data_IF_015913547613
#
_entry.id   IF_015913547613
#
_cell.length_a   1.000
_cell.length_b   1.000
_cell.length_c   1.000
_cell.angle_alpha   90.00
_cell.angle_beta   90.00
_cell.angle_gamma   90.00
#
_symmetry.space_group_name_H-M   'P 1'
#
loop_
_entity.id
_entity.type
_entity.pdbx_description
1 polymer ?
#
# COMPACT_ATOMS: atom_id res chain seq x y z
N UNK A 1 -42.83 0.45 -53.46
CA UNK A 1 -43.47 0.88 -54.41
C UNK A 1 -43.72 2.37 -53.55
N UNK A 2 -43.65 3.32 -54.76
CA UNK A 2 -43.58 4.47 -55.11
C UNK A 2 -42.36 5.74 -54.20
N UNK A 3 -41.39 6.47 -54.57
CA UNK A 3 -41.19 7.58 -55.55
C UNK A 3 -42.36 9.01 -54.81
N UNK A 4 -41.43 9.81 -54.90
CA UNK A 4 -41.44 10.98 -55.59
C UNK A 4 -41.63 12.43 -54.88
N UNK A 5 -40.31 13.16 -55.55
CA UNK A 5 -39.70 14.42 -55.80
C UNK A 5 -38.98 15.17 -55.86
N UNK A 6 -38.22 16.29 -55.90
CA UNK A 6 -37.84 17.39 -56.23
C UNK A 6 -38.72 19.04 -55.64
N UNK A 7 -37.90 20.11 -55.11
CA UNK A 7 -37.97 20.73 -56.21
C UNK A 7 -37.05 22.23 -55.73
N UNK A 8 -35.86 22.25 -56.27
CA UNK A 8 -35.08 23.65 -56.43
C UNK A 8 -36.17 24.96 -56.78
N UNK A 9 -35.43 26.00 -56.03
CA UNK A 9 -35.39 27.18 -56.71
C UNK A 9 -34.01 27.78 -55.96
N UNK A 10 -33.21 28.82 -57.20
CA UNK A 10 -32.50 29.53 -56.94
C UNK A 10 -32.61 30.92 -56.99
N UNK A 11 -32.05 31.95 -56.05
CA UNK A 11 -32.46 33.51 -56.38
C UNK A 11 -30.87 34.08 -56.20
N UNK A 12 -30.47 34.36 -57.05
CA UNK A 12 -29.44 35.59 -56.96
C UNK A 12 -29.69 36.84 -56.74
N UNK A 13 -28.91 37.76 -55.71
CA UNK A 13 -28.73 38.95 -56.06
C UNK A 13 -27.09 39.78 -55.21
N UNK A 14 -26.49 40.11 -56.14
CA UNK A 14 -25.23 41.03 -55.67
C UNK A 14 -25.82 42.56 -55.22
N UNK A 15 -25.21 42.95 -53.94
CA UNK A 15 -24.99 44.49 -53.49
C UNK A 15 -23.53 44.58 -53.19
N UNK A 16 -22.53 45.32 -53.76
CA UNK A 16 -21.06 45.99 -53.09
C UNK A 16 -21.51 47.09 -52.24
N UNK A 17 -21.31 46.79 -51.10
CA UNK A 17 -21.15 48.55 -50.34
C UNK A 17 -19.65 48.25 -49.20
N UNK A 18 -18.61 49.11 -49.72
CA UNK A 18 -17.45 49.36 -49.48
C UNK A 18 -18.02 50.05 -47.95
N UNK A 19 -16.89 50.18 -46.67
CA UNK A 19 -16.44 50.56 -45.92
C UNK A 19 -15.12 50.30 -44.75
N UNK A 20 -14.00 50.75 -44.18
CA UNK A 20 -13.15 50.08 -44.12
C UNK A 20 -13.14 50.74 -42.66
N UNK A 21 -11.97 50.37 -41.63
CA UNK A 21 -12.13 49.46 -40.57
C UNK A 21 -12.19 50.00 -39.33
N UNK A 22 -12.61 49.16 -38.27
CA UNK A 22 -12.60 49.83 -37.17
C UNK A 22 -11.46 48.39 -36.33
N UNK A 23 -10.76 48.88 -35.63
CA UNK A 23 -9.92 48.28 -34.89
C UNK A 23 -10.81 47.40 -33.62
N UNK A 24 -11.14 46.04 -33.53
CA UNK A 24 -11.56 45.54 -32.03
C UNK A 24 -10.43 44.73 -31.75
N UNK A 25 -9.42 45.20 -30.55
CA UNK A 25 -9.19 44.18 -29.67
C UNK A 25 -9.52 42.80 -29.36
N UNK A 26 -9.43 42.08 -29.81
CA UNK A 26 -9.52 40.77 -29.57
C UNK A 26 -8.65 39.95 -28.74
N UNK A 27 -9.55 40.25 -26.87
CA UNK A 27 -8.74 39.64 -25.70
C UNK A 27 -8.92 37.99 -25.64
N UNK A 28 -7.59 37.71 -25.93
CA UNK A 28 -7.48 36.36 -26.13
C UNK A 28 -7.75 36.18 -24.44
N UNK A 29 -8.65 34.76 -24.62
CA UNK A 29 -9.48 34.34 -23.11
C UNK A 29 -8.17 33.31 -23.39
N UNK A 30 -7.04 33.40 -22.64
CA UNK A 30 -6.47 32.19 -22.13
C UNK A 30 -7.35 31.20 -21.54
N UNK A 31 -7.67 30.30 -22.06
CA UNK A 31 -8.14 28.52 -21.73
C UNK A 31 -7.24 28.50 -20.59
N UNK A 32 -7.44 28.43 -19.72
CA UNK A 32 -6.50 27.85 -18.76
C UNK A 32 -7.28 26.38 -18.46
N UNK A 33 -6.07 25.60 -18.97
CA UNK A 33 -6.42 24.04 -19.11
C UNK A 33 -6.17 23.36 -17.68
N UNK A 34 -7.67 23.36 -16.83
CA UNK A 34 -7.83 22.54 -15.40
C UNK A 34 -7.39 20.88 -15.98
N UNK A 35 -6.12 21.23 -15.73
CA UNK A 35 -5.51 19.66 -15.37
C UNK A 35 -6.04 18.61 -14.82
N UNK A 36 -6.74 18.04 -15.46
CA UNK A 36 -7.28 16.87 -14.43
C UNK A 36 -6.47 15.92 -13.71
N UNK A 37 -5.94 15.89 -12.49
CA UNK A 37 -5.31 15.64 -11.54
C UNK A 37 -5.25 14.05 -12.09
N UNK A 38 -3.91 13.38 -13.34
CA UNK A 38 -3.53 12.52 -13.50
C UNK A 38 -3.85 11.44 -12.21
N UNK A 39 -4.65 10.10 -12.46
CA UNK A 39 -4.66 9.44 -11.38
C UNK A 39 -3.38 8.56 -11.42
N UNK A 40 -2.47 8.86 -10.25
CA UNK A 40 -1.32 8.35 -9.96
C UNK A 40 -0.87 6.80 -10.77
N UNK A 41 -0.17 6.57 -11.06
CA UNK A 41 0.03 4.53 -11.79
C UNK A 41 0.58 3.88 -10.63
N UNK A 42 0.44 2.40 -10.60
CA UNK A 42 0.55 1.72 -9.73
C UNK A 42 2.28 1.55 -9.90
N UNK A 43 3.25 1.53 -9.24
CA UNK A 43 4.60 0.96 -9.30
C UNK A 43 4.87 -0.33 -8.81
N UNK A 44 5.24 -1.32 -9.23
CA UNK A 44 5.53 -2.60 -8.84
C UNK A 44 6.79 -2.33 -7.79
N UNK A 45 6.72 -3.07 -6.73
CA UNK A 45 7.90 -3.60 -5.45
C UNK A 45 8.81 -4.69 -6.05
N UNK A 46 7.90 -5.60 -6.57
CA UNK A 46 8.62 -7.02 -7.14
C UNK A 46 8.45 -7.09 -8.44
N UNK A 47 9.35 -7.80 -9.41
CA UNK A 47 9.27 -8.39 -10.89
C UNK A 47 9.19 -9.38 -10.36
N UNK A 48 8.77 -10.69 -9.56
CA UNK A 48 8.74 -11.68 -9.43
C UNK A 48 9.56 -12.98 -9.72
N UNK A 49 11.19 -12.21 -9.88
CA UNK A 49 12.51 -12.42 -10.44
C UNK A 49 13.65 -12.30 -9.35
N UNK A 50 13.28 -10.98 -9.29
CA UNK A 50 14.66 -10.39 -8.49
C UNK A 50 14.07 -9.79 -6.93
N UNK A 51 14.96 -9.71 -6.01
CA UNK A 51 15.02 -8.82 -4.82
C UNK A 51 15.55 -7.60 -5.00
N UNK A 52 15.16 -6.65 -6.49
CA UNK A 52 15.75 -5.61 -6.42
C UNK A 52 14.82 -4.20 -5.77
N UNK A 53 15.21 -3.50 -5.22
CA UNK A 53 14.19 -2.84 -4.56
C UNK A 53 14.40 -2.92 -3.12
N UNK A 54 15.25 -4.46 -2.79
CA UNK A 54 14.53 -4.24 -1.31
C UNK A 54 16.16 -5.03 -0.81
N UNK A 55 16.18 -4.76 0.62
CA UNK A 55 17.47 -4.98 1.27
C UNK A 55 16.79 -5.82 2.93
N UNK A 56 17.80 -6.42 3.77
CA UNK A 56 17.42 -6.70 5.10
C UNK A 56 17.80 -5.68 5.55
N UNK A 57 16.56 -5.23 6.46
CA UNK A 57 16.57 -4.75 7.54
C UNK A 57 17.51 -4.53 8.42
N UNK A 58 18.49 -2.98 8.54
CA UNK A 58 19.48 -2.91 9.35
C UNK A 58 20.88 -3.19 8.01
N UNK A 59 20.33 -3.00 6.98
CA UNK A 59 21.68 -3.33 6.00
C UNK A 59 21.42 -4.35 5.06
N UNK A 60 22.43 -4.44 4.19
CA UNK A 60 22.99 -5.70 3.38
C UNK A 60 22.13 -6.20 2.47
N UNK A 61 22.55 -7.22 1.91
CA UNK A 61 21.44 -8.15 0.66
C UNK A 61 20.55 -9.39 1.96
N UNK A 62 19.50 -9.17 1.12
CA UNK A 62 17.90 -9.88 1.52
C UNK A 62 18.68 -11.14 1.90
N UNK A 63 18.29 -11.98 2.71
CA UNK A 63 18.73 -13.03 3.54
C UNK A 63 18.19 -14.20 2.61
N UNK A 64 18.82 -15.27 2.80
CA UNK A 64 19.13 -16.30 1.94
C UNK A 64 17.50 -17.65 2.31
N UNK A 65 17.00 -17.11 3.36
CA UNK A 65 15.89 -17.47 3.53
C UNK A 65 15.03 -17.39 2.98
N UNK A 66 14.80 -16.09 2.57
CA UNK A 66 13.85 -15.38 1.40
C UNK A 66 14.02 -15.71 0.28
N UNK A 67 13.31 -16.32 -0.77
CA UNK A 67 13.22 -17.12 -2.08
C UNK A 67 12.49 -16.68 -2.86
N UNK A 68 12.76 -16.54 -4.10
CA UNK A 68 11.66 -16.47 -5.08
C UNK A 68 11.26 -17.53 -5.95
N UNK A 69 10.43 -18.32 -6.11
CA UNK A 69 9.87 -19.49 -6.81
C UNK A 69 8.34 -18.72 -7.62
N UNK A 70 8.51 -19.33 -8.95
CA UNK A 70 7.16 -19.03 -9.78
C UNK A 70 6.95 -17.65 -9.22
N UNK A 71 6.90 -16.53 -9.40
CA UNK A 71 6.73 -14.98 -9.17
C UNK A 71 6.44 -14.76 -7.94
N UNK A 72 6.15 -15.52 -6.86
CA UNK A 72 6.39 -15.78 -5.27
C UNK A 72 7.45 -15.16 -4.60
N UNK A 73 7.15 -14.56 -3.55
CA UNK A 73 8.47 -14.36 -2.86
C UNK A 73 7.99 -15.07 -1.66
N UNK A 74 9.05 -15.64 -1.09
CA UNK A 74 8.57 -16.43 0.19
C UNK A 74 9.70 -16.50 1.30
N UNK A 75 9.11 -16.94 2.51
CA UNK A 75 10.28 -16.89 3.86
C UNK A 75 10.41 -18.59 3.78
N UNK A 76 11.28 -19.21 3.68
CA UNK A 76 11.49 -20.65 3.72
C UNK A 76 12.02 -20.76 5.41
N UNK A 77 11.13 -21.06 6.33
CA UNK A 77 11.20 -20.83 7.63
C UNK A 77 11.67 -22.27 8.21
N UNK A 78 12.53 -23.28 6.87
CA UNK A 78 13.06 -24.08 8.13
C UNK A 78 13.91 -24.48 8.93
N UNK A 79 14.90 -23.44 8.90
CA UNK A 79 15.92 -23.76 10.11
C UNK A 79 15.82 -21.93 11.00
N UNK A 80 15.06 -22.38 11.84
CA UNK A 80 14.69 -21.10 12.90
C UNK A 80 15.65 -20.98 14.19
N UNK A 81 16.19 -19.10 14.01
CA UNK A 81 16.97 -19.01 14.81
C UNK A 81 16.36 -18.08 15.88
N UNK A 82 16.36 -18.27 17.30
CA UNK A 82 15.41 -17.34 17.88
C UNK A 82 13.50 -17.46 17.62
N UNK A 83 13.12 -16.26 17.12
CA UNK A 83 12.10 -16.22 17.03
C UNK A 83 11.99 -15.82 15.50
N UNK A 84 13.05 -15.62 14.83
CA UNK A 84 13.54 -15.32 13.17
C UNK A 84 13.78 -16.93 12.59
N UNK A 85 13.77 -16.51 10.75
CA UNK A 85 14.68 -17.66 10.11
C UNK A 85 16.11 -17.52 10.19
N UNK A 86 17.03 -18.39 10.42
CA UNK A 86 18.13 -18.11 10.26
C UNK A 86 18.51 -17.51 8.48
N UNK A 87 19.76 -16.97 8.51
CA UNK A 87 19.70 -16.59 7.12
C UNK A 87 18.76 -15.43 6.57
N UNK A 88 17.75 -15.19 7.48
CA UNK A 88 16.41 -14.78 7.31
C UNK A 88 16.64 -12.99 8.09
N UNK A 89 15.89 -12.43 8.57
CA UNK A 89 15.56 -11.26 9.09
C UNK A 89 14.20 -10.53 8.17
N UNK A 90 13.96 -9.54 8.52
CA UNK A 90 12.70 -8.81 8.19
C UNK A 90 13.26 -7.74 7.05
N UNK A 91 12.67 -8.07 5.79
CA UNK A 91 12.80 -6.98 4.68
C UNK A 91 12.08 -5.79 4.27
N UNK A 92 12.99 -5.18 3.64
CA UNK A 92 12.12 -3.12 3.29
C UNK A 92 12.54 -2.58 2.67
N UNK A 93 11.66 -2.10 1.66
CA UNK A 93 11.62 -1.46 0.83
C UNK A 93 13.18 -0.39 0.49
N UNK A 94 13.70 -0.29 -0.53
CA UNK A 94 14.86 0.84 -0.37
C UNK A 94 13.99 2.00 -0.77
N UNK A 95 13.30 2.40 -0.71
CA UNK A 95 12.55 3.64 -1.32
C UNK A 95 12.02 3.71 -0.03
N UNK A 96 11.25 5.00 0.12
CA UNK A 96 10.44 4.94 1.21
C UNK A 96 9.26 6.34 1.10
N UNK A 97 8.19 6.10 1.50
CA UNK A 97 6.47 6.29 1.14
C UNK A 97 6.10 7.53 2.42
N UNK A 98 5.43 8.40 1.77
CA UNK A 98 5.02 8.97 2.38
C UNK A 98 3.12 8.77 2.47
N UNK A 99 2.39 9.49 1.69
CA UNK A 99 0.93 9.38 1.19
C UNK A 99 1.18 8.64 0.08
N UNK A 100 0.51 7.29 0.40
CA UNK A 100 0.32 5.53 -0.57
C UNK A 100 -0.54 5.40 -0.41
N UNK A 101 -1.08 4.26 -1.31
CA UNK A 101 -1.50 3.14 -1.54
C UNK A 101 -0.65 2.10 -2.09
N UNK A 102 -0.55 0.71 -0.50
CA UNK A 102 0.34 0.05 -0.98
C UNK A 102 -0.45 -1.50 -1.11
N UNK A 103 -0.08 -2.37 -1.88
CA UNK A 103 -0.75 -3.60 -1.93
C UNK A 103 0.03 -4.60 -1.95
N UNK A 104 -0.64 -5.79 -1.49
CA UNK A 104 0.22 -7.07 -1.54
C UNK A 104 -1.18 -8.26 -1.40
N UNK A 105 -0.73 -9.17 -2.64
CA UNK A 105 -1.33 -10.89 -1.49
C UNK A 105 -0.58 -11.54 -0.90
N UNK A 106 -1.08 -12.32 -0.37
CA UNK A 106 0.17 -13.02 0.86
C UNK A 106 -0.44 -13.87 0.81
N UNK A 107 -0.25 -15.43 1.05
CA UNK A 107 -0.07 -16.88 1.90
C UNK A 107 0.21 -16.82 3.35
N UNK A 108 -0.15 -17.56 3.84
CA UNK A 108 0.59 -18.16 5.33
C UNK A 108 0.12 -20.09 5.40
N UNK A 109 1.12 -20.13 6.52
CA UNK A 109 1.02 -21.46 6.33
C UNK A 109 0.52 -21.81 7.69
N UNK A 110 0.00 -23.13 8.07
CA UNK A 110 -0.33 -23.90 9.23
C UNK A 110 0.10 -22.88 10.50
N UNK A 111 -0.20 -22.58 11.53
CA UNK A 111 0.49 -21.73 12.62
C UNK A 111 1.54 -20.59 12.40
N UNK A 112 1.05 -19.81 11.39
CA UNK A 112 2.11 -19.12 10.66
C UNK A 112 2.01 -17.57 11.22
N UNK A 113 2.61 -16.85 11.22
CA UNK A 113 2.45 -15.11 11.67
C UNK A 113 3.95 -14.61 10.98
N UNK A 114 3.71 -13.37 10.46
CA UNK A 114 4.23 -12.65 9.98
C UNK A 114 3.46 -11.35 10.16
N UNK A 115 3.96 -9.96 8.90
CA UNK A 115 3.03 -8.90 9.26
C UNK A 115 3.73 -7.87 8.02
N UNK A 116 3.21 -6.81 7.53
CA UNK A 116 3.07 -5.79 6.25
C UNK A 116 3.88 -4.60 7.37
N UNK A 117 4.73 -3.85 7.44
CA UNK A 117 5.48 -2.79 8.43
C UNK A 117 5.61 -1.59 7.67
N UNK A 118 4.98 -0.84 8.32
CA UNK A 118 4.37 0.58 6.85
C UNK A 118 5.47 2.17 7.57
N UNK A 119 5.53 2.57 7.01
CA UNK A 119 6.06 4.03 7.61
C UNK A 119 7.53 3.73 8.48
N UNK A 120 8.31 2.75 7.96
CA UNK A 120 9.26 1.99 8.66
C UNK A 120 10.46 2.88 8.75
N UNK A 121 11.36 3.68 9.85
CA UNK A 121 12.41 4.40 10.03
C UNK A 121 13.63 3.69 10.16
N UNK A 122 14.10 3.05 8.95
CA UNK A 122 15.47 2.66 8.96
C UNK A 122 16.36 3.39 9.84
N UNK A 123 17.44 3.00 11.13
CA UNK A 123 18.45 3.80 11.69
C UNK A 123 19.23 2.70 12.94
N UNK A 124 20.66 3.34 12.70
CA UNK A 124 21.36 2.33 13.86
C UNK A 124 20.55 2.39 15.61
N UNK A 125 19.72 2.86 16.20
CA UNK A 125 18.88 3.26 16.71
C UNK A 125 17.73 2.02 16.84
N UNK A 126 17.80 1.60 16.28
CA UNK A 126 16.60 0.80 16.19
C UNK A 126 16.82 -0.73 15.40
N UNK A 127 16.11 -1.64 16.54
CA UNK A 127 17.15 -3.10 15.66
C UNK A 127 16.38 -4.00 14.74
N UNK A 128 14.76 -3.23 14.92
CA UNK A 128 13.36 -4.11 14.03
C UNK A 128 12.72 -3.41 13.59
N UNK A 129 12.40 -3.32 12.36
CA UNK A 129 11.15 -2.34 11.62
C UNK A 129 10.31 -2.20 12.60
N UNK A 130 9.23 -3.02 13.30
CA UNK A 130 8.73 -3.16 14.52
C UNK A 130 8.79 -1.95 15.46
N UNK A 131 10.03 -1.59 15.84
CA UNK A 131 10.35 -0.40 16.91
C UNK A 131 10.16 0.77 16.46
N UNK A 132 9.34 1.30 14.85
CA UNK A 132 9.02 2.37 14.45
C UNK A 132 7.93 2.37 13.77
N UNK A 133 7.34 1.01 12.61
CA UNK A 133 6.21 1.06 12.03
C UNK A 133 5.30 0.17 12.15
N UNK A 134 4.14 1.16 12.39
CA UNK A 134 2.96 0.44 12.68
C UNK A 134 2.79 -0.79 11.60
N UNK A 135 2.02 -1.80 12.09
CA UNK A 135 2.48 -2.95 11.45
C UNK A 135 0.34 -3.50 11.12
N UNK A 136 0.56 -4.48 9.67
CA UNK A 136 -0.40 -4.88 9.50
C UNK A 136 -0.58 -6.19 9.69
N UNK A 137 -1.15 -7.04 10.92
CA UNK A 137 -0.75 -8.60 11.11
C UNK A 137 -1.42 -9.62 9.98
N UNK A 138 -0.73 -10.11 9.68
CA UNK A 138 -0.80 -11.63 9.02
C UNK A 138 -0.51 -12.43 9.91
N UNK A 139 -1.53 -13.38 9.60
CA UNK A 139 -1.60 -14.75 10.90
C UNK A 139 -2.50 -15.67 10.48
N UNK A 140 -2.31 -17.07 10.77
CA UNK A 140 -3.24 -17.83 10.93
C UNK A 140 -4.21 -17.78 12.11
N UNK A 141 -4.99 -17.25 12.01
CA UNK A 141 -6.01 -16.94 13.24
C UNK A 141 -6.72 -17.93 13.77
N UNK A 142 -6.67 -19.11 13.01
CA UNK A 142 -7.08 -20.85 13.84
C UNK A 142 -5.83 -21.11 14.89
N UNK A 143 -4.94 -21.27 13.82
CA UNK A 143 -3.53 -21.78 14.52
C UNK A 143 -2.52 -21.11 15.57
N UNK A 144 -2.17 -20.24 15.02
CA UNK A 144 -1.30 -19.27 15.72
C UNK A 144 -1.58 -19.26 17.22
N UNK A 145 -0.72 -19.38 18.24
CA UNK A 145 -0.85 -18.97 19.82
C UNK A 145 -1.28 -17.23 19.71
N UNK A 146 -1.02 -16.51 19.05
CA UNK A 146 -1.08 -15.10 19.39
C UNK A 146 -2.32 -14.50 18.86
N UNK A 147 -2.97 -15.58 18.04
CA UNK A 147 -4.74 -15.49 17.91
C UNK A 147 -5.62 -15.23 18.94
N UNK A 148 -5.26 -15.91 19.92
CA UNK A 148 -5.88 -15.68 21.29
C UNK A 148 -6.02 -14.41 21.90
N UNK A 149 -5.01 -13.46 21.20
CA UNK A 149 -5.38 -12.38 22.23
C UNK A 149 -5.80 -11.12 20.63
N UNK A 150 -6.94 -10.63 20.96
CA UNK A 150 -8.00 -10.15 20.06
C UNK A 150 -7.27 -9.19 19.34
N UNK A 151 -6.87 -8.42 19.30
CA UNK A 151 -6.15 -6.92 18.64
C UNK A 151 -4.71 -7.73 17.95
N UNK A 152 -4.16 -8.55 17.56
CA UNK A 152 -3.46 -9.58 16.69
C UNK A 152 -3.57 -10.56 16.14
N UNK A 153 -4.94 -10.35 15.30
CA UNK A 153 -5.02 -11.11 14.82
C UNK A 153 -5.08 -10.77 13.53
N UNK A 154 -5.08 -11.31 11.83
CA UNK A 154 -5.18 -10.92 10.56
C UNK A 154 -5.05 -10.44 10.40
N UNK A 155 -5.25 -8.53 9.42
CA UNK A 155 -6.02 -7.50 9.05
C UNK A 155 -6.12 -6.56 10.30
N UNK A 156 -5.62 -7.30 11.63
CA UNK A 156 -5.87 -6.02 12.65
C UNK A 156 -4.74 -5.21 12.06
N UNK A 157 -4.52 -3.89 13.57
CA UNK A 157 -3.32 -2.64 13.14
C UNK A 157 -2.84 -3.61 14.56
N UNK A 158 -1.91 -4.13 14.46
CA UNK A 158 -1.50 -4.54 15.39
C UNK A 158 -1.32 -4.13 16.59
N UNK A 159 -1.61 -4.54 17.79
CA UNK A 159 -1.71 -4.46 19.34
C UNK A 159 -2.18 -2.76 19.50
N UNK A 160 -3.44 -2.56 18.60
CA UNK A 160 -3.43 -1.01 18.48
C UNK A 160 -4.91 -1.10 18.29
N UNK A 161 -5.68 -1.55 17.10
CA UNK A 161 -6.68 -1.48 16.63
C UNK A 161 -7.17 -3.12 16.22
N UNK A 162 -8.32 -3.61 16.58
CA UNK A 162 -8.69 -4.63 16.13
C UNK A 162 -9.66 -4.04 14.95
N UNK A 163 -9.86 -5.23 14.16
CA UNK A 163 -10.43 -5.02 12.95
C UNK A 163 -11.76 -5.66 13.10
N UNK A 164 -12.59 -4.19 12.40
CA UNK A 164 -13.97 -4.14 12.46
C UNK A 164 -14.84 -5.69 12.23
N UNK A 165 -14.25 -6.06 11.24
CA UNK A 165 -14.87 -7.73 10.49
C UNK A 165 -13.60 -8.48 10.09
N UNK A 166 -13.39 -10.00 10.43
CA UNK A 166 -12.82 -11.38 10.06
C UNK A 166 -13.18 -11.45 8.71
N UNK A 167 -12.20 -10.88 8.08
CA UNK A 167 -12.17 -11.03 6.52
C UNK A 167 -10.95 -12.55 6.08
N UNK A 168 -10.41 -12.98 6.46
CA UNK A 168 -9.37 -14.08 6.80
C UNK A 168 -9.83 -14.76 5.65
N UNK A 169 -9.12 -15.25 4.83
CA UNK A 169 -9.11 -16.73 4.02
C UNK A 169 -8.55 -17.60 4.49
N UNK A 170 -8.98 -18.57 4.78
CA UNK A 170 -8.03 -20.00 5.70
C UNK A 170 -6.45 -19.84 5.18
N UNK A 171 -5.80 -20.34 6.01
CA UNK A 171 -4.29 -21.31 5.62
C UNK A 171 -4.16 -21.72 3.85
N UNK A 172 -3.17 -21.20 3.49
CA UNK A 172 -2.84 -21.47 1.94
C UNK A 172 -3.24 -21.04 1.03
N UNK A 173 -4.62 -20.37 1.53
CA UNK A 173 -5.46 -19.38 -0.08
C UNK A 173 -4.46 -17.91 0.42
N UNK A 174 -4.66 -17.40 -1.36
CA UNK A 174 -4.44 -15.92 -0.79
C UNK A 174 -5.05 -14.83 0.05
N UNK A 175 -4.52 -14.01 0.63
CA UNK A 175 -5.65 -12.77 0.87
C UNK A 175 -4.80 -11.57 0.18
N UNK A 176 -5.86 -10.64 -0.20
CA UNK A 176 -5.40 -9.37 -0.67
C UNK A 176 -5.31 -8.46 0.38
N UNK A 177 -3.93 -7.71 0.81
CA UNK A 177 -3.78 -6.39 1.79
C UNK A 177 -3.72 -5.26 1.15
N UNK A 178 -4.32 -4.26 1.47
CA UNK A 178 -3.96 -3.15 1.63
C UNK A 178 -3.87 -2.17 2.29
N UNK A 179 -2.85 -0.91 2.70
CA UNK A 179 -2.08 -0.13 3.18
C UNK A 179 -2.73 1.39 2.76
N UNK A 180 -3.52 2.41 2.92
CA UNK A 180 -3.85 3.56 2.31
C UNK A 180 -3.57 4.55 3.53
N UNK A 181 -2.54 4.83 3.44
CA UNK A 181 -2.29 6.10 3.79
C UNK A 181 -2.18 7.65 3.19
N UNK A 182 -2.87 8.17 3.66
CA UNK A 182 -3.15 10.12 3.23
C UNK A 182 -2.83 10.82 4.05
N UNK A 183 -2.21 11.73 4.16
CA UNK A 183 -2.13 13.20 5.39
C UNK A 183 -2.29 12.43 6.76
N UNK A 184 -2.48 11.50 7.14
CA UNK A 184 -2.40 11.04 8.16
C UNK A 184 -3.35 9.71 8.60
N UNK A 185 -4.83 9.84 7.43
CA UNK A 185 -5.63 9.26 7.29
C UNK A 185 -5.05 8.00 7.33
N UNK A 186 -5.46 7.02 8.18
CA UNK A 186 -4.86 5.42 7.47
C UNK A 186 -6.06 4.40 7.50
N UNK A 187 -6.23 4.08 6.40
CA UNK A 187 -7.42 2.59 5.72
C UNK A 187 -6.23 1.38 6.02
N UNK A 188 -6.50 0.05 7.10
CA UNK A 188 -6.12 -1.02 6.40
C UNK A 188 -7.33 -1.67 5.86
N UNK A 189 -6.93 -2.90 4.97
CA UNK A 189 -8.12 -3.30 4.11
C UNK A 189 -7.85 -4.73 3.42
N UNK A 190 -8.86 -5.79 4.27
CA UNK A 190 -8.17 -7.25 3.87
C UNK A 190 -9.50 -7.55 2.87
N UNK A 191 -9.00 -8.17 1.95
CA UNK A 191 -10.50 -9.05 1.25
C UNK A 191 -11.04 -8.26 0.79
N UNK A 192 -11.05 -7.03 0.46
CA UNK A 192 -11.97 -5.78 -0.09
C UNK A 192 -12.75 -5.01 1.04
N UNK A 193 -12.13 -5.61 2.28
CA UNK A 193 -13.13 -4.84 3.33
C UNK A 193 -12.25 -3.85 4.07
N UNK A 194 -12.77 -2.45 4.22
CA UNK A 194 -11.79 -1.75 5.18
C UNK A 194 -12.16 -2.09 6.71
N UNK A 195 -11.44 -2.70 7.04
CA UNK A 195 -10.92 -3.29 8.51
C UNK A 195 -10.51 -2.51 9.66
N UNK A 196 -9.51 -1.55 8.79
CA UNK A 196 -8.97 -0.67 10.15
C UNK A 196 -9.65 0.85 9.56
N UNK A 197 -9.86 1.87 10.01
CA UNK A 197 -9.64 3.02 10.09
C UNK A 197 -9.32 3.84 11.45
N UNK A 198 -7.98 4.90 10.82
CA UNK A 198 -7.75 5.91 11.79
C UNK A 198 -6.94 7.27 11.50
N UNK A 199 -6.61 7.68 12.23
CA UNK A 199 -6.02 9.31 11.45
C UNK A 199 -4.73 9.17 12.84
N UNK A 200 -3.55 9.01 11.69
CA UNK A 200 -2.00 8.85 12.79
C UNK A 200 -1.63 10.13 13.20
N UNK A 201 -0.92 10.23 14.17
CA UNK A 201 -0.51 11.39 14.98
C UNK A 201 -1.30 12.32 15.01
N UNK A 202 -2.50 12.20 15.91
CA UNK A 202 -3.35 12.66 16.64
C UNK A 202 -3.45 12.36 18.31
N UNK A 203 -3.72 13.32 19.25
CA UNK A 203 -3.91 12.43 20.45
C UNK A 203 -4.54 11.25 20.35
N UNK A 204 -5.48 11.14 19.54
CA UNK A 204 -6.21 9.67 19.87
C UNK A 204 -5.31 8.74 19.65
N UNK A 205 -4.46 8.79 18.34
CA UNK A 205 -2.87 7.91 18.36
C UNK A 205 -2.28 8.01 19.21
N UNK A 206 -1.81 8.55 19.79
CA UNK A 206 -0.74 8.70 20.96
C UNK A 206 -1.46 8.05 22.32
N UNK A 207 -2.56 8.07 22.32
CA UNK A 207 -3.32 7.35 23.28
C UNK A 207 -3.18 6.24 23.26
N UNK A 208 -3.31 5.57 22.08
CA UNK A 208 -3.61 4.24 21.59
C UNK A 208 -2.18 3.36 21.87
N UNK A 209 -1.17 4.04 21.22
CA UNK A 209 0.21 3.83 21.76
C UNK A 209 0.51 3.80 22.67
N UNK A 210 0.55 4.68 23.74
CA UNK A 210 0.43 4.74 25.29
C UNK A 210 -0.38 3.50 26.13
N UNK A 211 -0.96 3.42 25.61
CA UNK A 211 -1.78 2.25 26.06
C UNK A 211 -1.55 0.18 25.38
N UNK A 212 -0.57 0.55 24.40
CA UNK A 212 -0.11 -0.58 23.47
C UNK A 212 1.19 -1.06 24.18
N UNK A 213 1.45 -2.31 23.30
CA UNK A 213 3.24 -2.35 23.83
C UNK A 213 3.84 -1.89 23.49
N UNK A 214 3.46 -1.10 22.57
CA UNK A 214 4.92 -0.06 21.70
C UNK A 214 5.04 1.39 22.59
N UNK A 215 4.33 1.77 23.84
CA UNK A 215 4.29 2.56 24.70
C UNK A 215 5.90 3.17 25.24
N UNK A 216 6.73 1.82 25.28
CA UNK A 216 8.18 2.42 26.31
C UNK A 216 9.29 2.20 24.66
N UNK A 217 8.89 2.27 23.34
CA UNK A 217 8.89 2.50 21.78
C UNK A 217 9.20 3.84 21.70
N UNK A 218 10.24 4.83 21.36
CA UNK A 218 10.27 6.06 21.64
C UNK A 218 10.50 6.79 20.25
N UNK A 219 10.58 5.64 19.01
CA UNK A 219 10.21 6.06 17.43
C UNK A 219 8.75 5.56 17.14
N UNK A 220 8.30 4.87 17.85
CA UNK A 220 7.15 4.02 17.18
C UNK A 220 6.00 4.60 16.61
N UNK A 221 5.51 4.84 15.89
CA UNK A 221 4.05 5.23 15.00
C UNK A 221 4.68 6.77 14.61
N UNK A 222 5.54 7.24 14.98
CA UNK A 222 5.64 8.79 14.84
C UNK A 222 5.92 9.03 13.34
N UNK A 223 7.16 8.25 12.53
CA UNK A 223 7.62 8.72 11.05
C UNK A 223 6.75 8.87 10.57
N UNK A 224 6.30 10.08 9.26
CA UNK A 224 5.21 10.32 8.34
C UNK A 224 5.66 9.32 7.15
N UNK A 225 6.98 9.41 7.00
CA UNK A 225 7.33 8.61 5.57
C UNK A 225 8.69 7.85 6.13
N UNK A 226 8.51 6.72 5.47
CA UNK A 226 9.45 5.26 5.80
C UNK A 226 9.15 4.37 4.73
N UNK A 227 9.84 3.00 4.99
CA UNK A 227 10.15 2.31 4.21
C UNK A 227 8.74 0.96 4.53
N UNK A 228 8.58 0.17 3.73
CA UNK A 228 7.64 -0.92 3.72
C UNK A 228 8.21 -2.07 4.00
N UNK A 229 8.04 -2.99 4.98
CA UNK A 229 8.56 -3.97 5.48
C UNK A 229 7.62 -5.46 5.34
N UNK A 230 8.35 -6.22 4.97
CA UNK A 230 7.70 -7.96 4.81
C UNK A 230 8.34 -8.37 6.71
N UNK A 231 7.86 -8.84 7.37
CA UNK A 231 8.05 -9.38 8.83
C UNK A 231 8.34 -10.86 8.17
N UNK A 232 10.36 -11.45 9.13
CA UNK A 232 10.51 -12.39 9.38
C UNK A 232 9.70 -13.04 10.57
N UNK A 233 9.11 -13.83 10.93
CA UNK A 233 8.49 -14.41 12.45
C UNK A 233 8.69 -15.67 12.58
N UNK A 234 9.99 -15.87 11.36
CA UNK A 234 10.18 -17.57 11.68
C UNK A 234 9.03 -18.82 11.02
N UNK A 235 7.94 -18.23 10.49
CA UNK A 235 6.94 -18.84 10.10
C UNK A 235 6.92 -18.59 8.44
N UNK A 236 6.46 -19.91 7.63
CA UNK A 236 6.41 -19.57 6.12
C UNK A 236 5.47 -18.90 5.58
N UNK A 237 5.44 -17.87 4.69
CA UNK A 237 4.80 -16.76 4.64
C UNK A 237 5.18 -16.54 2.91
N UNK A 238 4.31 -16.42 1.81
CA UNK A 238 4.51 -16.29 0.74
C UNK A 238 3.69 -14.37 0.47
N UNK A 239 4.47 -13.74 -0.72
CA UNK A 239 3.75 -13.03 -0.80
C UNK A 239 4.01 -12.53 -2.01
N UNK A 240 3.22 -11.85 -2.86
CA UNK A 240 3.24 -11.88 -4.76
C UNK A 240 2.00 -10.58 -5.29
N UNK A 241 2.67 -9.86 -6.07
CA UNK A 241 1.58 -8.71 -6.83
C UNK A 241 2.25 -7.60 -5.52
N UNK A 242 3.01 -7.63 -5.11
CA UNK A 242 3.68 -6.20 -4.75
C UNK A 242 3.54 -4.90 -5.29
N UNK A 243 3.14 -3.89 -4.76
CA UNK A 243 2.98 -2.74 -5.76
C UNK A 243 2.38 -1.80 -4.88
N UNK A 244 2.54 -0.36 -5.09
CA UNK A 244 2.38 0.34 -4.17
C UNK A 244 1.84 1.66 -5.24
N UNK A 245 1.21 2.52 -5.29
CA UNK A 245 1.08 3.76 -6.00
C UNK A 245 1.15 5.52 -4.75
N UNK A 246 1.72 6.66 -5.33
CA UNK A 246 2.12 7.54 -4.50
C UNK A 246 0.46 8.43 -4.52
N UNK A 247 -0.55 8.78 -3.61
CA UNK A 247 -1.64 9.50 -3.21
C UNK A 247 -1.07 11.35 -3.17
#
# INVERSE_FOLDING_TARGET
MQRIKYLLVAGLAMAWGCSSPSSDTASEETMTETSTPTESEWISLFDGETFTGWHKYGGGEVGKAWKIENGELFLDAANKDGWQTGDGGDIVTDQEFENFHFQTEWKIAPNGNSGIIFLVNESEEYDYPWQTGPEMQVLDNDGHPDAKIISHRAGDLYDLIVSNEETVKPVGEWNLAEIIANDGELTLRLNGVDVVKTTMWTPEWEALIADSKFKDMPGFGKYKKGRIALQDHGDIVHFRNIRIKNL
#
